data_IF_630590325104
#
_entry.id   IF_630590325104
#
_cell.length_a   1.000
_cell.length_b   1.000
_cell.length_c   1.000
_cell.angle_alpha   90.00
_cell.angle_beta   90.00
_cell.angle_gamma   90.00
#
_symmetry.space_group_name_H-M   'P 1'
#
loop_
_entity.id
_entity.type
_entity.pdbx_description
1 polymer ?
#
# COMPACT_ATOMS: atom_id res chain seq x y z
N UNK A 1 -45.60 17.79 3.68
CA UNK A 1 -44.64 18.32 3.03
C UNK A 1 -43.61 18.11 3.49
N UNK A 2 -42.46 17.78 3.00
CA UNK A 2 -41.83 16.89 3.65
C UNK A 2 -39.99 17.64 4.69
N UNK A 3 -40.63 17.74 5.48
CA UNK A 3 -39.55 19.01 6.30
C UNK A 3 -37.87 17.47 6.85
N UNK A 4 -38.09 16.44 6.47
CA UNK A 4 -37.73 15.33 6.77
C UNK A 4 -35.71 15.64 6.32
N UNK A 5 -35.54 16.23 4.98
CA UNK A 5 -34.37 16.66 4.41
C UNK A 5 -33.52 17.64 5.19
N UNK A 6 -34.12 18.83 5.72
CA UNK A 6 -33.33 20.09 6.34
C UNK A 6 -32.52 19.23 7.50
N UNK A 7 -32.90 18.38 8.17
CA UNK A 7 -32.56 17.89 9.26
C UNK A 7 -31.14 16.63 9.16
N UNK A 8 -30.97 16.16 8.11
CA UNK A 8 -29.82 15.68 7.72
C UNK A 8 -28.82 16.83 6.86
N UNK A 9 -29.07 17.58 6.19
CA UNK A 9 -28.49 18.74 6.34
C UNK A 9 -27.52 19.27 7.17
N UNK A 10 -27.95 19.84 8.20
CA UNK A 10 -27.08 20.37 8.93
C UNK A 10 -26.21 19.27 9.52
N UNK A 11 -26.69 17.97 9.65
CA UNK A 11 -26.10 16.87 10.60
C UNK A 11 -24.96 16.73 9.50
N UNK A 12 -25.10 16.67 8.29
CA UNK A 12 -23.82 16.67 7.11
C UNK A 12 -22.88 17.60 7.34
N UNK A 13 -23.49 18.84 7.88
CA UNK A 13 -22.36 20.34 7.44
C UNK A 13 -21.68 20.35 8.72
N UNK A 14 -22.31 19.73 10.06
CA UNK A 14 -21.29 19.51 10.85
C UNK A 14 -20.20 18.47 11.26
N UNK A 15 -21.11 17.39 10.46
CA UNK A 15 -19.53 16.00 10.36
C UNK A 15 -18.54 16.71 9.13
N UNK A 16 -18.92 18.05 8.17
CA UNK A 16 -18.24 17.93 7.00
C UNK A 16 -17.08 19.04 7.84
N UNK A 17 -17.66 19.67 8.80
CA UNK A 17 -16.99 21.15 9.33
C UNK A 17 -15.96 20.36 10.41
N UNK A 18 -15.68 19.06 10.17
CA UNK A 18 -14.50 18.62 11.40
C UNK A 18 -13.24 17.77 10.71
N UNK A 19 -14.40 17.41 8.76
CA UNK A 19 -13.14 16.87 8.18
C UNK A 19 -12.32 17.99 7.49
N UNK A 20 -11.12 17.60 7.12
CA UNK A 20 -10.44 18.56 6.26
C UNK A 20 -10.92 18.57 5.06
N UNK A 21 -11.11 19.76 4.10
CA UNK A 21 -12.09 20.13 2.74
C UNK A 21 -10.75 19.45 1.85
N UNK A 22 -11.20 17.99 1.35
CA UNK A 22 -10.69 17.72 -0.02
C UNK A 22 -11.30 18.34 -1.29
N UNK A 23 -10.09 19.22 -2.38
CA UNK A 23 -9.11 19.11 -1.88
C UNK A 23 -8.51 20.19 -0.64
N UNK A 24 -7.37 19.78 -0.31
CA UNK A 24 -6.90 20.87 1.05
C UNK A 24 -6.35 22.07 0.45
N UNK A 25 -6.13 22.77 0.88
CA UNK A 25 -5.96 24.64 1.00
C UNK A 25 -4.76 24.32 0.74
N UNK A 26 -3.96 23.94 1.68
CA UNK A 26 -2.72 24.29 1.62
C UNK A 26 -2.11 23.19 0.44
N UNK A 27 -1.17 23.81 -0.21
CA UNK A 27 -0.34 23.58 -1.57
C UNK A 27 0.68 21.96 -1.92
N UNK A 28 1.09 22.29 -0.21
CA UNK A 28 1.98 21.30 -0.25
C UNK A 28 1.21 19.74 0.23
N UNK A 29 0.33 19.59 0.61
CA UNK A 29 -0.55 18.80 1.36
C UNK A 29 -1.17 18.18 -0.01
N UNK A 30 -1.98 18.62 -0.67
CA UNK A 30 -2.62 18.57 -2.02
C UNK A 30 -1.61 17.77 -2.91
N UNK A 31 0.00 18.63 -3.21
CA UNK A 31 1.11 17.85 -4.22
C UNK A 31 1.37 16.64 -3.00
N UNK A 32 1.39 16.27 -1.90
CA UNK A 32 1.86 14.90 -1.31
C UNK A 32 0.33 13.88 -1.55
N UNK A 33 -0.84 14.26 -1.21
CA UNK A 33 -1.73 13.38 -2.31
C UNK A 33 -1.44 12.61 -3.23
N UNK A 34 -1.30 13.62 -4.46
CA UNK A 34 -0.97 13.08 -5.46
C UNK A 34 0.12 12.34 -5.40
N UNK A 35 1.57 12.95 -5.14
CA UNK A 35 2.85 11.88 -5.35
C UNK A 35 2.70 10.82 -4.00
N UNK A 36 2.01 10.38 -2.94
CA UNK A 36 1.87 8.90 -2.93
C UNK A 36 0.88 8.04 -3.60
N UNK A 37 0.47 8.55 -4.73
CA UNK A 37 0.30 7.06 -6.36
C UNK A 37 0.87 7.16 -7.26
N UNK A 38 2.31 7.89 -7.29
CA UNK A 38 3.38 7.41 -7.41
C UNK A 38 4.29 6.91 -6.96
N UNK A 39 4.69 7.01 -5.57
CA UNK A 39 5.13 6.47 -4.62
C UNK A 39 5.08 4.78 -4.24
N UNK A 40 3.34 4.98 -4.33
CA UNK A 40 2.88 3.18 -4.35
C UNK A 40 3.09 2.64 -5.39
N UNK A 41 3.54 3.10 -6.42
CA UNK A 41 4.29 2.03 -7.90
C UNK A 41 5.49 2.10 -7.77
N UNK A 42 6.17 2.91 -7.92
CA UNK A 42 7.70 2.78 -7.68
C UNK A 42 8.41 2.44 -6.49
N UNK A 43 7.89 2.22 -5.59
CA UNK A 43 8.97 1.69 -4.32
C UNK A 43 8.90 0.47 -4.23
N UNK A 44 7.78 -0.17 -4.76
CA UNK A 44 7.89 -1.98 -5.20
C UNK A 44 9.18 -2.08 -6.31
N UNK A 45 8.88 -1.15 -6.84
CA UNK A 45 10.08 -1.35 -8.21
C UNK A 45 11.64 -1.76 -7.30
N UNK A 46 11.68 -0.80 -6.28
CA UNK A 46 13.15 -0.70 -5.88
C UNK A 46 13.47 -2.77 -5.07
N UNK A 47 12.52 -3.48 -4.98
CA UNK A 47 12.74 -4.57 -5.04
C UNK A 47 12.90 -5.07 -5.92
N UNK A 48 12.95 -5.01 -7.00
CA UNK A 48 12.83 -5.92 -8.14
C UNK A 48 14.35 -6.34 -8.67
N UNK A 49 15.56 -5.24 -8.56
CA UNK A 49 16.34 -5.82 -8.70
C UNK A 49 17.75 -6.98 -7.75
N UNK A 50 16.38 -6.74 -6.59
CA UNK A 50 16.83 -7.80 -5.27
C UNK A 50 16.45 -9.44 -5.87
N UNK A 51 15.40 -9.58 -6.64
CA UNK A 51 14.10 -10.58 -7.16
C UNK A 51 15.44 -10.78 -8.32
N UNK A 52 15.85 -9.96 -9.35
CA UNK A 52 16.44 -10.08 -10.71
C UNK A 52 17.68 -10.89 -10.12
N UNK A 53 18.54 -10.28 -9.09
CA UNK A 53 19.85 -10.83 -8.47
C UNK A 53 19.88 -12.62 -8.43
N UNK A 54 18.83 -12.83 -7.53
CA UNK A 54 18.88 -14.25 -6.87
C UNK A 54 18.73 -14.99 -8.49
N UNK A 55 17.73 -14.65 -9.15
CA UNK A 55 16.85 -15.70 -9.99
C UNK A 55 18.00 -15.89 -11.26
N UNK A 56 19.04 -14.36 -11.52
CA UNK A 56 19.67 -14.44 -12.95
C UNK A 56 21.28 -15.21 -12.18
N UNK A 57 21.63 -14.56 -10.56
CA UNK A 57 22.98 -15.18 -10.20
C UNK A 57 22.72 -17.07 -9.81
N UNK A 58 21.47 -17.05 -9.44
CA UNK A 58 21.17 -18.41 -8.98
C UNK A 58 21.50 -18.88 -7.54
N UNK A 59 22.01 -17.65 -7.00
CA UNK A 59 22.52 -17.57 -5.26
C UNK A 59 21.68 -16.82 -4.49
N UNK A 60 21.51 -17.01 -3.49
CA UNK A 60 20.49 -16.19 -2.49
C UNK A 60 21.39 -17.03 -0.91
N UNK A 61 22.61 -17.25 -1.13
CA UNK A 61 23.45 -18.27 0.39
C UNK A 61 23.29 -16.82 1.42
N UNK A 62 23.56 -15.39 1.12
CA UNK A 62 22.84 -14.41 1.99
C UNK A 62 21.78 -13.89 2.17
N UNK A 63 20.63 -14.49 1.73
CA UNK A 63 19.31 -13.79 2.17
C UNK A 63 18.65 -14.91 3.35
N UNK A 64 17.81 -14.01 3.91
CA UNK A 64 17.72 -14.45 5.65
C UNK A 64 15.45 -14.85 4.65
N UNK A 65 15.76 -16.37 5.01
CA UNK A 65 14.21 -16.84 4.77
C UNK A 65 13.25 -16.38 5.75
N UNK A 66 13.50 -16.21 6.59
CA UNK A 66 12.72 -16.09 7.73
C UNK A 66 11.98 -14.56 7.84
N UNK A 67 13.23 -13.44 7.00
CA UNK A 67 12.96 -11.97 7.21
C UNK A 67 11.71 -12.29 6.05
N UNK A 68 11.66 -12.14 4.99
CA UNK A 68 10.93 -12.55 3.47
C UNK A 68 9.81 -13.02 3.82
N UNK A 69 9.49 -14.11 4.87
CA UNK A 69 8.24 -14.77 5.38
C UNK A 69 7.19 -14.10 6.06
N UNK A 70 8.24 -13.46 7.50
CA UNK A 70 8.00 -12.04 8.00
C UNK A 70 7.05 -10.95 7.10
N UNK A 71 8.01 -10.59 6.34
CA UNK A 71 7.28 -9.43 5.39
C UNK A 71 5.88 -9.92 5.13
N UNK A 72 6.07 -11.50 3.84
CA UNK A 72 4.73 -11.82 3.21
C UNK A 72 3.91 -12.07 3.95
N UNK A 73 3.73 -12.48 5.25
CA UNK A 73 2.58 -12.27 6.51
C UNK A 73 2.14 -10.43 6.78
N UNK A 74 3.20 -10.24 6.98
CA UNK A 74 2.43 -8.46 7.19
C UNK A 74 2.30 -8.21 6.10
N UNK A 75 2.56 -8.37 4.65
CA UNK A 75 1.78 -7.62 3.55
C UNK A 75 0.43 -8.04 3.41
N UNK A 76 0.61 -9.79 3.74
CA UNK A 76 -1.34 -10.25 3.98
C UNK A 76 -1.99 -8.78 4.74
N UNK A 77 -1.62 -8.71 6.11
CA UNK A 77 -2.00 -8.05 7.16
C UNK A 77 -2.69 -6.88 6.20
N UNK A 78 -1.81 -5.91 5.62
CA UNK A 78 -1.60 -4.66 5.18
C UNK A 78 -2.57 -4.68 3.92
N UNK A 79 -2.80 -6.02 3.26
CA UNK A 79 -3.91 -6.08 2.16
C UNK A 79 -5.03 -6.33 2.32
N UNK A 80 -5.41 -6.66 3.49
CA UNK A 80 -6.73 -6.87 4.65
C UNK A 80 -7.14 -5.63 5.05
N UNK A 81 -6.50 -4.62 5.28
CA UNK A 81 -6.34 -3.59 5.85
C UNK A 81 -6.88 -2.72 4.99
N UNK A 82 -5.92 -2.59 3.94
CA UNK A 82 -6.69 -1.92 2.23
C UNK A 82 -7.72 -2.27 2.00
N UNK A 83 -8.05 -2.91 1.97
CA UNK A 83 -9.47 -4.17 1.30
C UNK A 83 -10.52 -3.17 2.41
N UNK A 84 -10.63 -3.39 3.46
CA UNK A 84 -11.46 -3.01 4.71
C UNK A 84 -11.64 -1.63 4.82
N UNK A 85 -10.84 -0.34 4.61
CA UNK A 85 -10.88 0.79 4.48
C UNK A 85 -10.80 1.00 3.30
N UNK A 86 -11.20 0.40 1.63
CA UNK A 86 -11.13 0.88 0.83
C UNK A 86 -10.04 1.63 0.15
N UNK A 87 -8.63 1.97 0.43
CA UNK A 87 -7.35 2.35 0.14
C UNK A 87 -6.86 1.48 -0.77
N UNK A 88 -7.35 2.62 -2.04
CA UNK A 88 -6.88 1.67 -3.79
C UNK A 88 -5.22 1.66 -3.62
N UNK A 89 -4.49 2.93 -2.99
CA UNK A 89 -3.16 2.44 -3.02
C UNK A 89 -2.25 1.68 -2.51
N UNK A 90 -2.79 1.52 -1.09
CA UNK A 90 -2.44 1.08 -0.04
C UNK A 90 -2.28 -0.41 -0.14
N UNK A 91 -3.57 -1.50 -0.92
CA UNK A 91 -3.73 -2.30 -1.51
C UNK A 91 -2.77 -2.74 -2.44
N UNK A 92 -3.02 -1.92 -3.40
CA UNK A 92 -1.65 -2.14 -4.59
C UNK A 92 -0.42 -2.23 -4.58
N UNK A 93 0.18 -1.00 -3.41
CA UNK A 93 1.53 -1.45 -2.87
C UNK A 93 1.95 -2.94 -1.89
N UNK A 94 0.66 -2.87 -1.44
CA UNK A 94 1.24 -4.30 -0.45
C UNK A 94 0.96 -5.77 -1.59
N UNK A 95 0.21 -6.00 -2.57
CA UNK A 95 0.18 -6.82 -3.50
C UNK A 95 1.27 -7.01 -4.16
N UNK A 96 1.93 -5.89 -4.63
CA UNK A 96 3.45 -5.94 -5.35
C UNK A 96 4.70 -6.29 -4.62
N UNK A 97 4.69 -6.05 -3.43
CA UNK A 97 5.40 -6.69 -2.50
C UNK A 97 5.26 -7.67 -2.22
N UNK A 98 4.08 -8.30 -1.73
CA UNK A 98 3.98 -9.89 -1.81
C UNK A 98 4.63 -10.98 -2.59
N UNK A 99 4.29 -10.21 -3.85
CA UNK A 99 4.79 -10.73 -5.34
C UNK A 99 5.96 -11.17 -5.18
N UNK A 100 6.49 -9.64 -5.17
CA UNK A 100 8.29 -9.98 -5.16
C UNK A 100 8.80 -10.38 -4.14
N UNK A 101 8.54 -10.34 -2.74
CA UNK A 101 8.95 -11.16 -1.20
C UNK A 101 8.60 -12.27 -1.97
N UNK A 102 7.30 -12.91 -1.98
CA UNK A 102 7.12 -14.41 -2.51
C UNK A 102 8.53 -15.46 -3.66
N UNK A 103 8.84 -14.19 -4.42
CA UNK A 103 9.50 -14.95 -5.51
C UNK A 103 10.92 -14.41 -5.12
N UNK A 104 11.31 -13.89 -3.49
CA UNK A 104 12.45 -14.23 -3.12
C UNK A 104 12.88 -14.97 -2.44
N UNK A 105 11.42 -15.55 -1.67
CA UNK A 105 11.49 -16.78 -0.88
C UNK A 105 11.93 -18.17 -1.05
N UNK A 106 11.22 -17.82 -2.48
CA UNK A 106 11.37 -18.82 -3.25
C UNK A 106 12.68 -18.94 -4.20
N UNK A 107 13.18 -18.12 -4.88
CA UNK A 107 14.45 -18.12 -5.02
C UNK A 107 15.47 -18.26 -3.74
N UNK A 108 15.21 -17.89 -2.97
CA UNK A 108 16.01 -18.39 -1.06
C UNK A 108 16.02 -19.73 -1.22
N UNK A 109 14.70 -21.00 -1.10
CA UNK A 109 14.36 -21.79 -0.83
C UNK A 109 15.41 -22.49 -2.33
N UNK A 110 15.25 -22.17 -3.61
CA UNK A 110 15.54 -22.82 -4.56
C UNK A 110 17.33 -22.82 -4.72
N UNK A 111 18.12 -21.75 -4.48
CA UNK A 111 19.49 -21.00 -4.91
C UNK A 111 20.22 -20.84 -3.31
N UNK A 112 19.72 -21.34 -2.59
CA UNK A 112 20.79 -20.98 -1.20
C UNK A 112 20.62 -21.90 0.27
#
# INVERSE_FOLDING_TARGET
MPNGGLHHLHKRKRQTKKLEPIPHPEPFKRFLDHTIYVVCILTPMVVLPQVWKIWSQQNAAGISLITYIGLIIGNIIWVIYGVVHKEKPIMLLYIFFFIANTAIAIGRILYG
#
